data_IF_761448302630
#
_entry.id   IF_761448302630
#
_cell.length_a   1.000
_cell.length_b   1.000
_cell.length_c   1.000
_cell.angle_alpha   90.00
_cell.angle_beta   90.00
_cell.angle_gamma   90.00
#
_symmetry.space_group_name_H-M   'P 1'
#
loop_
_entity.id
_entity.type
_entity.pdbx_description
1 polymer ?
#
# COMPACT_ATOMS: atom_id res chain seq x y z
N UNK A 1 -15.45 2.62 9.53
CA UNK A 1 -15.74 1.31 9.39
C UNK A 1 -15.37 1.37 7.78
N UNK A 2 -13.95 1.74 7.18
CA UNK A 2 -13.05 2.12 6.02
C UNK A 2 -13.82 0.77 4.75
N UNK A 3 -14.75 1.00 4.07
CA UNK A 3 -14.94 0.07 2.76
C UNK A 3 -13.91 -0.71 2.09
N UNK A 4 -12.74 -0.42 2.33
CA UNK A 4 -11.46 -0.41 1.32
C UNK A 4 -10.91 -2.09 2.45
N UNK A 5 -11.08 -2.00 3.60
CA UNK A 5 -10.55 -3.01 4.50
C UNK A 5 -10.99 -4.29 3.94
N UNK A 6 -12.18 -4.52 3.71
CA UNK A 6 -12.89 -6.12 3.43
C UNK A 6 -12.32 -6.48 1.73
N UNK A 7 -12.01 -5.62 1.19
CA UNK A 7 -11.73 -5.47 -0.31
C UNK A 7 -10.37 -6.14 -0.16
N UNK A 8 -8.96 -5.34 0.46
CA UNK A 8 -7.94 -5.63 0.66
C UNK A 8 -7.66 -6.84 1.10
N UNK A 9 -8.50 -7.41 2.34
CA UNK A 9 -8.60 -8.55 2.94
C UNK A 9 -8.61 -10.01 1.91
N UNK A 10 -9.80 -9.59 1.29
CA UNK A 10 -10.35 -10.26 0.19
C UNK A 10 -9.12 -10.91 -0.93
N UNK A 11 -8.61 -9.64 -1.63
CA UNK A 11 -7.29 -9.62 -2.31
C UNK A 11 -6.13 -9.91 -2.16
N UNK A 12 -5.61 -9.98 -0.61
CA UNK A 12 -4.40 -10.84 -0.14
C UNK A 12 -4.78 -12.37 0.60
N UNK A 13 -6.48 -12.85 0.35
CA UNK A 13 -6.72 -14.07 0.85
C UNK A 13 -6.62 -14.85 -0.69
N UNK A 14 -6.59 -14.59 -1.57
CA UNK A 14 -6.78 -14.84 -3.14
C UNK A 14 -5.22 -15.09 -3.44
N UNK A 15 -4.02 -13.91 -2.71
CA UNK A 15 -2.71 -14.06 -3.14
C UNK A 15 -2.25 -15.03 -2.20
N UNK A 16 -2.26 -15.16 -0.95
CA UNK A 16 -2.10 -16.66 -0.60
C UNK A 16 -2.19 -17.44 -1.11
N UNK A 17 -3.62 -18.03 -1.54
CA UNK A 17 -3.95 -19.23 -2.07
C UNK A 17 -3.43 -19.66 -3.28
N UNK A 18 -2.89 -18.64 -4.27
CA UNK A 18 -2.27 -18.39 -4.91
C UNK A 18 -0.62 -19.17 -4.44
N UNK A 19 -0.22 -18.86 -3.76
CA UNK A 19 1.25 -19.50 -3.65
C UNK A 19 1.10 -20.79 -3.83
N UNK A 20 0.15 -21.73 -2.99
CA UNK A 20 0.30 -22.97 -3.22
C UNK A 20 0.51 -23.62 -4.53
N UNK A 21 -0.17 -23.11 -5.35
CA UNK A 21 -0.39 -22.91 -6.93
C UNK A 21 1.03 -22.89 -7.60
N UNK A 22 1.71 -21.75 -7.26
CA UNK A 22 3.04 -21.65 -7.23
C UNK A 22 4.18 -22.18 -7.02
N UNK A 23 4.06 -23.04 -6.08
CA UNK A 23 4.89 -24.16 -5.39
C UNK A 23 5.78 -23.11 -4.63
N UNK A 24 5.52 -21.95 -4.43
CA UNK A 24 5.69 -20.68 -3.08
C UNK A 24 5.97 -20.93 -1.49
N UNK A 25 6.35 -22.28 -1.27
CA UNK A 25 5.99 -22.70 0.20
C UNK A 25 6.99 -21.63 0.97
N UNK A 26 8.19 -21.36 0.69
CA UNK A 26 9.28 -20.46 1.41
C UNK A 26 8.73 -19.30 1.41
N UNK A 27 8.11 -18.82 0.35
CA UNK A 27 7.35 -17.07 0.22
C UNK A 27 6.79 -17.11 1.84
N UNK A 28 5.32 -18.10 1.76
CA UNK A 28 4.79 -18.18 2.90
C UNK A 28 5.34 -18.29 4.07
N UNK A 29 6.32 -19.15 4.26
CA UNK A 29 7.32 -19.46 5.72
C UNK A 29 7.47 -18.31 6.26
N UNK A 30 8.22 -17.23 5.26
CA UNK A 30 8.82 -15.60 4.79
C UNK A 30 7.74 -14.83 5.82
N UNK A 31 6.17 -15.05 5.36
CA UNK A 31 5.11 -14.27 5.31
C UNK A 31 4.55 -14.14 6.79
N UNK A 32 4.51 -16.03 7.01
CA UNK A 32 3.96 -16.09 8.55
C UNK A 32 4.81 -16.01 9.64
N UNK A 33 6.67 -15.71 9.24
CA UNK A 33 7.68 -15.56 10.26
C UNK A 33 7.44 -14.23 10.22
N UNK A 34 6.90 -13.06 9.24
CA UNK A 34 6.94 -11.07 9.24
C UNK A 34 5.76 -11.37 10.21
N UNK A 35 4.87 -11.72 10.33
CA UNK A 35 3.52 -11.60 10.97
C UNK A 35 3.78 -12.38 12.35
N UNK A 36 4.31 -13.02 12.58
CA UNK A 36 4.23 -13.69 13.98
C UNK A 36 5.56 -12.94 14.60
N UNK A 37 6.90 -11.96 14.08
CA UNK A 37 7.61 -11.32 14.72
C UNK A 37 7.04 -10.03 15.54
N UNK A 38 6.19 -9.87 14.56
CA UNK A 38 5.00 -8.33 14.81
C UNK A 38 3.83 -8.40 15.83
N UNK A 39 3.35 -9.95 15.90
CA UNK A 39 1.90 -10.08 16.64
C UNK A 39 2.51 -11.27 17.80
N UNK A 40 3.14 -12.15 17.64
CA UNK A 40 3.58 -13.08 19.00
C UNK A 40 4.89 -12.39 19.49
N UNK A 41 6.11 -12.79 18.17
CA UNK A 41 7.50 -12.16 19.50
C UNK A 41 8.86 -11.73 18.54
N UNK A 42 9.21 -10.39 18.99
CA UNK A 42 10.38 -10.03 18.17
C UNK A 42 11.46 -10.83 18.01
N UNK A 43 11.62 -12.27 18.81
CA UNK A 43 13.01 -13.08 18.83
C UNK A 43 12.85 -14.35 17.90
N UNK A 44 12.11 -14.18 17.17
CA UNK A 44 11.78 -15.47 16.42
C UNK A 44 12.86 -15.15 15.14
N UNK A 45 13.32 -16.61 14.98
CA UNK A 45 14.28 -16.47 13.59
C UNK A 45 14.25 -17.57 12.70
N UNK A 46 14.28 -17.37 11.36
CA UNK A 46 14.28 -18.40 9.98
C UNK A 46 14.88 -19.37 10.44
N UNK A 47 14.48 -20.72 10.08
CA UNK A 47 15.47 -21.90 10.05
C UNK A 47 15.97 -22.24 8.43
N UNK A 48 17.45 -22.09 8.82
CA UNK A 48 18.40 -21.98 7.66
C UNK A 48 19.05 -22.81 7.28
N UNK A 49 18.46 -23.92 7.62
CA UNK A 49 19.11 -25.26 7.55
C UNK A 49 18.74 -26.13 5.86
N UNK A 50 19.77 -26.61 5.27
CA UNK A 50 19.86 -27.12 4.08
C UNK A 50 18.77 -28.65 4.53
N UNK A 51 17.64 -28.71 3.52
CA UNK A 51 16.54 -29.12 4.15
C UNK A 51 16.89 -30.97 3.48
N UNK A 52 17.88 -31.12 2.86
CA UNK A 52 18.83 -32.54 2.30
C UNK A 52 19.59 -33.05 3.31
N UNK A 53 19.61 -32.13 4.03
CA UNK A 53 20.94 -33.14 5.28
C UNK A 53 19.94 -33.60 6.71
N UNK A 54 19.18 -33.64 7.04
CA UNK A 54 17.94 -33.91 7.83
C UNK A 54 16.84 -33.58 8.19
N UNK A 55 15.80 -33.67 8.01
CA UNK A 55 14.42 -32.99 8.30
C UNK A 55 14.12 -31.84 9.32
N UNK A 56 14.05 -30.66 8.55
CA UNK A 56 13.34 -29.59 9.82
C UNK A 56 12.70 -29.29 10.97
N UNK A 57 12.62 -30.95 11.56
CA UNK A 57 11.81 -31.16 12.59
C UNK A 57 10.11 -30.95 12.71
N UNK A 58 10.01 -30.57 10.99
CA UNK A 58 8.56 -29.54 11.02
C UNK A 58 8.34 -28.16 11.77
N UNK A 59 9.52 -27.53 11.80
CA UNK A 59 10.03 -26.27 12.47
C UNK A 59 10.63 -25.10 11.15
N UNK A 60 9.38 -24.53 10.30
CA UNK A 60 9.77 -23.70 9.68
C UNK A 60 10.75 -21.99 10.05
N UNK A 61 10.48 -21.86 11.74
CA UNK A 61 10.98 -21.32 12.66
C UNK A 61 11.07 -21.02 13.64
N UNK A 62 11.84 -20.80 14.51
CA UNK A 62 11.37 -20.42 16.20
C UNK A 62 12.66 -19.41 16.80
N UNK A 63 12.07 -19.21 18.18
CA UNK A 63 12.45 -18.30 19.04
C UNK A 63 13.63 -18.48 19.57
N UNK A 64 14.52 -17.89 19.81
CA UNK A 64 15.99 -17.39 20.60
C UNK A 64 15.72 -16.87 21.80
N UNK A 65 16.96 -17.68 22.65
CA UNK A 65 16.57 -17.70 24.04
C UNK A 65 16.97 -16.32 24.41
N UNK A 66 16.42 -15.58 25.02
CA UNK A 66 16.80 -14.03 25.58
C UNK A 66 16.29 -13.62 27.11
N UNK A 67 16.90 -13.12 27.91
CA UNK A 67 16.58 -12.78 28.90
C UNK A 67 16.29 -11.09 29.36
N UNK A 68 16.81 -10.66 27.75
CA UNK A 68 16.14 -8.98 28.17
C UNK A 68 15.01 -8.58 28.24
N UNK A 69 13.72 -9.62 28.27
CA UNK A 69 12.14 -8.97 28.95
C UNK A 69 12.47 -9.25 30.55
N UNK A 70 13.36 -9.93 30.97
CA UNK A 70 13.01 -10.15 32.44
C UNK A 70 14.41 -9.19 33.08
N UNK A 71 15.51 -8.78 32.38
CA UNK A 71 16.55 -7.67 32.77
C UNK A 71 16.25 -6.50 32.71
N UNK A 72 15.17 -6.06 31.51
CA UNK A 72 14.67 -4.62 31.45
C UNK A 72 12.85 -4.99 31.46
N UNK A 73 12.19 -5.45 32.78
CA UNK A 73 10.42 -5.24 31.83
C UNK A 73 10.00 -4.37 32.14
N UNK A 74 10.49 -2.81 31.48
CA UNK A 74 9.72 -1.46 31.24
C UNK A 74 10.56 -1.23 30.13
N UNK A 75 11.59 -1.45 29.40
CA UNK A 75 11.60 -1.32 28.30
C UNK A 75 10.69 -1.59 27.30
N UNK A 76 10.51 -0.46 26.21
CA UNK A 76 9.86 -0.44 24.87
C UNK A 76 10.79 -1.40 23.65
N UNK A 77 9.78 -1.30 22.66
CA UNK A 77 10.64 -2.40 21.27
C UNK A 77 10.46 -3.81 22.01
N UNK A 78 11.95 -3.64 21.41
CA UNK A 78 12.26 -5.88 21.17
C UNK A 78 12.49 -6.21 23.12
N UNK A 79 12.67 -5.39 24.22
CA UNK A 79 12.37 -5.99 25.24
C UNK A 79 11.13 -6.49 25.73
N UNK A 80 10.02 -5.38 25.39
CA UNK A 80 8.48 -5.45 25.77
C UNK A 80 8.05 -6.63 24.69
N UNK A 81 8.30 -6.77 23.48
CA UNK A 81 7.64 -7.69 22.75
C UNK A 81 8.44 -8.95 22.55
N UNK A 82 9.46 -9.39 23.17
CA UNK A 82 10.16 -10.62 23.01
C UNK A 82 10.28 -11.87 23.81
N UNK A 83 9.80 -12.71 23.50
CA UNK A 83 9.17 -14.09 24.58
C UNK A 83 10.69 -14.62 25.11
N UNK A 84 10.06 -15.12 26.68
CA UNK A 84 11.44 -15.80 27.66
C UNK A 84 10.69 -17.33 27.16
N UNK A 85 10.04 -17.42 26.85
CA UNK A 85 9.56 -19.24 26.63
C UNK A 85 9.53 -19.62 25.27
N UNK A 86 10.35 -20.54 25.07
CA UNK A 86 10.48 -20.87 23.54
C UNK A 86 9.08 -21.47 23.11
N UNK A 87 9.10 -20.72 21.36
CA UNK A 87 8.66 -20.85 20.39
C UNK A 87 8.30 -21.09 18.85
N UNK A 88 7.88 -21.92 18.44
CA UNK A 88 7.94 -22.72 16.76
C UNK A 88 6.76 -22.25 16.01
N UNK A 89 7.12 -21.54 14.98
CA UNK A 89 6.20 -21.60 13.83
C UNK A 89 6.43 -22.90 12.75
N UNK A 90 5.16 -23.25 12.95
CA UNK A 90 4.47 -24.41 11.55
C UNK A 90 3.70 -23.68 10.74
N UNK A 91 3.92 -23.30 8.95
CA UNK A 91 3.37 -23.53 7.93
C UNK A 91 3.28 -24.04 6.70
N UNK A 92 2.04 -24.08 6.52
CA UNK A 92 1.20 -24.85 5.14
C UNK A 92 0.69 -24.35 4.66
N UNK A 93 0.65 -24.28 3.25
CA UNK A 93 -0.12 -23.91 1.69
C UNK A 93 -1.17 -25.15 1.47
N UNK A 94 -1.24 -26.46 2.40
CA UNK A 94 -1.83 -27.52 2.17
C UNK A 94 -3.08 -27.19 2.33
N UNK A 95 -4.56 -27.56 1.01
CA UNK A 95 -5.28 -27.10 1.00
C UNK A 95 -6.13 -28.48 1.67
N UNK A 96 -6.08 -29.54 1.45
CA UNK A 96 -6.64 -31.21 2.41
C UNK A 96 -5.83 -31.35 3.44
N UNK A 97 -6.80 -32.19 4.12
CA UNK A 97 -6.34 -32.91 5.20
C UNK A 97 -5.47 -32.20 6.49
N UNK A 98 -5.44 -30.59 6.62
CA UNK A 98 -5.40 -29.93 7.43
C UNK A 98 -5.48 -30.01 8.95
N UNK A 99 -6.19 -31.25 9.38
CA UNK A 99 -6.35 -31.48 10.62
C UNK A 99 -5.61 -32.40 11.10
N UNK A 100 -5.15 -33.53 10.07
CA UNK A 100 -3.76 -34.67 9.95
C UNK A 100 -2.71 -33.86 10.01
N UNK A 101 -2.48 -32.52 9.21
CA UNK A 101 -1.18 -32.09 9.28
C UNK A 101 -0.99 -31.24 10.17
N UNK A 102 -1.72 -30.35 11.02
CA UNK A 102 -1.39 -29.72 12.14
C UNK A 102 -1.08 -31.07 13.13
N UNK A 103 -1.42 -32.51 13.64
CA UNK A 103 -1.51 -33.34 14.02
C UNK A 103 -0.13 -34.21 14.18
N UNK A 104 0.61 -34.35 12.95
CA UNK A 104 1.41 -35.33 12.15
C UNK A 104 2.88 -33.96 12.46
N UNK A 105 2.34 -32.55 12.63
CA UNK A 105 3.28 -31.38 12.82
C UNK A 105 4.01 -31.59 14.27
N UNK A 106 2.37 -31.36 15.15
CA UNK A 106 2.65 -31.33 16.65
C UNK A 106 3.36 -32.31 17.36
N UNK A 107 3.20 -34.14 16.37
CA UNK A 107 4.05 -34.80 16.45
C UNK A 107 5.49 -34.50 16.43
N UNK A 108 5.73 -34.43 15.54
CA UNK A 108 7.13 -33.82 15.32
C UNK A 108 7.43 -32.66 16.04
N UNK A 109 7.35 -31.35 16.19
CA UNK A 109 7.29 -30.67 17.08
C UNK A 109 7.63 -31.14 18.22
N UNK A 110 7.01 -31.32 18.89
CA UNK A 110 6.64 -32.42 20.33
C UNK A 110 7.48 -33.61 20.51
N UNK A 111 8.21 -34.18 19.52
CA UNK A 111 9.21 -35.68 19.54
C UNK A 111 9.88 -35.54 20.58
N UNK A 112 9.90 -36.81 21.26
CA UNK A 112 11.13 -36.81 22.40
C UNK A 112 12.66 -36.49 22.35
N UNK A 113 12.60 -36.22 21.05
CA UNK A 113 14.39 -35.78 20.78
C UNK A 113 14.20 -34.57 20.60
N UNK A 114 13.03 -33.89 20.48
CA UNK A 114 13.28 -32.40 20.04
C UNK A 114 13.28 -31.42 21.25
N UNK A 115 13.82 -30.25 20.64
CA UNK A 115 13.76 -28.99 21.60
C UNK A 115 12.52 -28.86 22.18
N UNK A 116 12.54 -28.51 23.60
CA UNK A 116 11.03 -28.53 24.67
C UNK A 116 10.33 -27.41 23.84
N UNK A 117 8.99 -26.73 23.79
CA UNK A 117 8.57 -25.50 23.16
C UNK A 117 7.45 -25.70 24.27
N UNK A 118 6.80 -24.33 24.40
CA UNK A 118 5.54 -23.53 24.79
C UNK A 118 4.35 -22.97 24.45
N UNK A 119 4.62 -22.74 23.14
CA UNK A 119 3.52 -22.08 22.46
C UNK A 119 4.46 -22.65 20.90
N UNK A 120 3.23 -23.08 20.16
CA UNK A 120 2.89 -23.39 18.59
C UNK A 120 2.07 -22.68 17.62
N UNK A 121 2.98 -21.47 17.02
CA UNK A 121 1.54 -20.66 16.00
C UNK A 121 1.94 -21.35 14.76
N UNK A 122 0.61 -21.93 14.56
CA UNK A 122 0.49 -22.61 12.78
C UNK A 122 -0.33 -21.82 11.86
N UNK A 123 0.47 -21.42 11.20
CA UNK A 123 -0.02 -20.65 9.81
C UNK A 123 -0.51 -21.77 8.68
N UNK A 124 -1.49 -21.22 8.33
CA UNK A 124 -2.35 -22.31 7.29
C UNK A 124 -2.79 -20.99 5.99
N UNK A 125 -2.35 -21.20 4.85
CA UNK A 125 -2.97 -20.39 3.72
C UNK A 125 -4.22 -20.68 3.67
N UNK A 126 -5.05 -22.20 3.70
CA UNK A 126 -6.53 -22.25 3.65
C UNK A 126 -7.09 -22.62 5.23
N UNK A 127 -7.90 -21.65 5.05
CA UNK A 127 -9.14 -22.19 6.01
C UNK A 127 -9.33 -23.18 6.91
N UNK A 128 -9.40 -23.32 7.98
CA UNK A 128 -9.53 -24.43 9.08
C UNK A 128 -11.14 -23.92 9.45
N UNK A 129 -11.63 -24.78 10.19
CA UNK A 129 -13.26 -24.13 10.66
C UNK A 129 -12.83 -24.53 12.21
N UNK A 130 -13.54 -23.21 12.71
CA UNK A 130 -13.58 -23.16 14.14
C UNK A 130 -13.90 -24.37 15.30
N UNK A 131 -14.34 -25.33 14.86
CA UNK A 131 -14.46 -26.58 15.39
C UNK A 131 -13.74 -27.83 15.40
N UNK A 132 -13.08 -27.57 13.80
CA UNK A 132 -11.39 -28.16 13.94
C UNK A 132 -10.48 -27.59 14.74
N UNK A 133 -10.56 -26.22 14.90
CA UNK A 133 -9.59 -25.34 15.64
C UNK A 133 -9.60 -26.08 17.40
N UNK A 134 -10.99 -25.69 17.60
CA UNK A 134 -10.81 -26.14 18.91
C UNK A 134 -10.41 -27.40 19.52
N UNK A 135 -11.15 -28.58 18.41
CA UNK A 135 -10.48 -30.15 18.66
C UNK A 135 -8.25 -30.30 18.67
N UNK A 136 -8.09 -29.26 17.42
CA UNK A 136 -6.71 -29.49 17.71
C UNK A 136 -6.08 -28.53 18.72
N UNK A 137 -6.31 -27.85 19.41
CA UNK A 137 -5.98 -26.79 20.56
C UNK A 137 -5.85 -27.79 21.78
N UNK A 138 -7.23 -28.56 21.66
CA UNK A 138 -7.69 -29.05 22.91
C UNK A 138 -6.68 -30.41 22.71
N UNK A 139 -6.16 -31.09 21.79
CA UNK A 139 -5.47 -31.86 21.38
C UNK A 139 -4.15 -31.90 22.18
N UNK A 140 -3.66 -30.76 21.07
CA UNK A 140 -2.20 -29.95 21.46
C UNK A 140 -2.17 -29.66 23.21
N UNK A 141 -3.03 -29.27 23.67
CA UNK A 141 -2.64 -29.22 25.22
C UNK A 141 -3.05 -30.90 26.18
N UNK A 142 -3.32 -31.23 25.53
CA UNK A 142 -4.09 -32.97 26.46
C UNK A 142 -2.98 -33.59 26.48
N UNK A 143 -2.49 -33.51 25.56
CA UNK A 143 -1.05 -34.86 24.28
C UNK A 143 0.28 -34.46 24.69
N UNK A 144 0.37 -32.75 24.82
CA UNK A 144 1.45 -32.40 24.54
C UNK A 144 1.85 -31.63 25.57
N UNK A 145 0.81 -30.86 26.13
CA UNK A 145 1.10 -29.69 27.04
C UNK A 145 1.45 -28.15 26.56
N UNK A 146 1.19 -28.42 25.32
CA UNK A 146 1.36 -26.85 24.66
C UNK A 146 0.84 -26.09 24.16
N UNK A 147 0.36 -24.58 24.16
CA UNK A 147 -0.43 -23.99 23.51
C UNK A 147 -0.33 -23.61 21.72
N UNK A 148 -1.46 -23.91 21.33
CA UNK A 148 -1.48 -24.07 19.91
C UNK A 148 -2.39 -22.65 19.57
N UNK A 149 -1.73 -21.72 18.99
CA UNK A 149 -2.37 -20.71 17.96
C UNK A 149 -2.41 -21.15 17.12
N UNK A 150 -3.92 -21.21 16.24
CA UNK A 150 -4.21 -21.54 14.63
C UNK A 150 -4.84 -20.12 13.86
N UNK A 151 -3.63 -20.13 13.06
CA UNK A 151 -4.19 -18.82 12.41
C UNK A 151 -3.90 -19.27 11.01
N UNK A 152 -5.09 -19.23 10.61
CA UNK A 152 -5.83 -19.86 8.87
C UNK A 152 -6.54 -18.91 8.13
N UNK A 153 -6.69 -19.12 6.60
CA UNK A 153 -7.37 -17.95 5.90
C UNK A 153 -7.51 -16.90 6.00
N UNK A 154 -8.91 -16.41 5.74
CA UNK A 154 -8.76 -14.70 6.34
C UNK A 154 -8.20 -14.34 7.49
N UNK A 155 -8.00 -15.55 8.39
CA UNK A 155 -7.37 -14.60 9.98
C UNK A 155 -5.74 -13.92 9.25
N UNK A 156 -5.57 -14.60 8.34
CA UNK A 156 -3.94 -14.53 7.95
C UNK A 156 -4.22 -13.37 7.08
N UNK A 157 -5.19 -12.65 6.00
CA UNK A 157 -5.52 -11.85 5.46
C UNK A 157 -5.74 -10.83 6.02
N UNK A 158 -6.72 -10.89 7.15
CA UNK A 158 -6.89 -9.72 7.80
C UNK A 158 -5.89 -9.15 8.74
N UNK A 159 -4.82 -9.82 9.38
CA UNK A 159 -3.81 -9.33 10.04
C UNK A 159 -2.91 -8.72 8.95
N UNK A 160 -2.82 -9.35 7.74
CA UNK A 160 -1.41 -8.55 6.47
C UNK A 160 -2.61 -7.07 5.84
N UNK A 161 -3.91 -6.99 6.17
CA UNK A 161 -4.44 -5.84 5.93
C UNK A 161 -4.24 -4.74 7.03
N UNK A 162 -3.42 -4.72 8.21
CA UNK A 162 -3.36 -3.97 9.36
C UNK A 162 -2.38 -3.21 8.63
N UNK A 163 -2.37 -1.92 8.78
CA UNK A 163 -1.77 -0.66 8.33
C UNK A 163 0.15 -1.19 8.64
N UNK A 164 0.53 -1.63 9.84
CA UNK A 164 1.95 -1.91 10.18
C UNK A 164 2.49 -3.08 9.38
N UNK A 165 1.50 -4.42 9.40
CA UNK A 165 1.77 -5.21 8.31
C UNK A 165 1.70 -5.16 6.90
N UNK A 166 1.12 -4.21 6.05
CA UNK A 166 0.58 -4.09 4.17
C UNK A 166 1.48 -4.06 3.84
N UNK A 167 2.56 -3.69 4.21
CA UNK A 167 4.29 -3.89 3.60
C UNK A 167 4.71 -5.12 3.30
N UNK A 168 4.50 -5.90 4.02
CA UNK A 168 4.30 -7.66 3.42
C UNK A 168 3.60 -8.07 2.68
N UNK A 169 1.98 -7.81 2.17
CA UNK A 169 1.53 -7.84 1.18
C UNK A 169 1.80 -7.17 0.19
N UNK A 170 2.57 -5.92 0.43
CA UNK A 170 2.94 -5.36 -0.85
C UNK A 170 4.17 -6.21 -1.71
N UNK A 171 4.85 -6.41 -0.45
CA UNK A 171 6.41 -6.87 -1.32
C UNK A 171 6.46 -8.47 -1.62
N UNK A 172 5.86 -8.92 -0.77
CA UNK A 172 5.82 -10.48 -0.89
C UNK A 172 4.52 -11.14 -1.80
N UNK A 173 3.29 -10.54 -1.93
CA UNK A 173 2.46 -11.03 -2.24
C UNK A 173 1.73 -10.12 -3.35
N UNK A 174 2.69 -9.06 -3.71
CA UNK A 174 2.72 -8.02 -4.88
C UNK A 174 1.17 -7.35 -4.84
N UNK A 175 0.83 -6.96 -3.43
CA UNK A 175 -0.40 -5.78 -3.48
C UNK A 175 -0.73 -4.73 -3.99
N UNK A 176 -0.78 -3.58 -4.56
CA UNK A 176 -0.79 -3.09 -5.24
C UNK A 176 -1.10 -1.85 -4.70
N UNK A 177 -0.15 -0.82 -4.14
CA UNK A 177 -0.01 0.26 -3.33
C UNK A 177 -1.74 0.91 -3.49
N UNK A 178 -2.43 1.08 -4.86
CA UNK A 178 -3.90 1.99 -5.09
C UNK A 178 -5.05 0.71 -3.38
N UNK A 179 -4.31 -0.29 -3.29
CA UNK A 179 -5.81 -1.25 -2.50
C UNK A 179 -4.86 -1.29 -0.75
N UNK A 180 -4.33 -0.67 -0.54
CA UNK A 180 -3.32 -0.27 0.79
C UNK A 180 -4.52 1.11 1.11
N UNK A 181 -5.46 0.99 2.25
CA UNK A 181 -6.37 2.01 2.96
C UNK A 181 -5.57 3.22 3.40
N UNK A 182 -5.77 4.87 3.18
CA UNK A 182 -5.72 5.45 3.04
C UNK A 182 -5.85 5.84 5.02
N UNK A 183 -5.04 5.97 5.90
CA UNK A 183 -5.35 6.34 7.43
C UNK A 183 -6.01 6.88 7.85
N UNK A 184 -6.67 6.97 8.93
CA UNK A 184 -7.84 7.75 9.47
C UNK A 184 -7.65 9.09 10.09
N UNK A 185 -8.44 9.99 10.26
CA UNK A 185 -8.24 11.60 10.41
C UNK A 185 -7.26 11.73 12.08
N UNK A 186 -6.20 11.23 13.17
CA UNK A 186 -6.62 11.66 14.05
C UNK A 186 -4.83 11.48 13.80
N UNK A 187 -3.90 12.40 13.64
CA UNK A 187 -2.57 12.36 13.44
C UNK A 187 -1.86 11.22 14.28
N UNK A 188 -1.15 9.81 13.68
CA UNK A 188 -1.38 8.83 14.60
C UNK A 188 0.23 8.91 15.44
N UNK A 189 0.10 8.30 16.37
CA UNK A 189 0.92 8.04 17.71
C UNK A 189 2.30 7.72 16.77
N UNK A 190 2.40 6.82 16.27
CA UNK A 190 3.78 6.33 14.70
C UNK A 190 4.11 7.42 14.23
N UNK A 191 3.44 8.71 13.65
CA UNK A 191 4.09 9.89 13.38
C UNK A 191 4.84 10.80 13.30
N UNK A 192 4.23 10.97 15.39
CA UNK A 192 4.81 11.99 16.26
C UNK A 192 6.16 11.13 16.36
N UNK A 193 6.33 10.26 16.61
CA UNK A 193 7.54 9.40 17.29
C UNK A 193 8.33 9.43 16.27
N UNK A 194 8.23 8.63 14.85
CA UNK A 194 8.95 9.18 14.12
C UNK A 194 9.73 10.50 13.74
N UNK A 195 8.56 11.07 13.82
CA UNK A 195 9.43 12.75 13.42
C UNK A 195 9.94 13.32 14.40
N UNK A 196 9.91 12.72 15.57
CA UNK A 196 10.56 12.83 16.81
C UNK A 196 12.05 12.07 16.92
N UNK A 197 11.86 11.36 16.52
CA UNK A 197 13.26 10.76 16.49
C UNK A 197 14.27 11.15 15.26
N UNK A 198 14.04 11.48 14.13
CA UNK A 198 14.54 11.93 13.01
C UNK A 198 14.75 13.01 13.20
N UNK A 199 14.21 14.04 14.16
CA UNK A 199 15.14 15.04 14.52
C UNK A 199 16.22 14.91 15.45
N UNK A 200 15.52 14.62 16.50
CA UNK A 200 16.62 14.15 17.56
C UNK A 200 18.01 13.64 16.77
N UNK A 201 17.96 13.20 15.74
CA UNK A 201 18.84 12.42 15.10
C UNK A 201 19.51 13.13 13.92
N UNK A 202 18.58 14.46 13.54
CA UNK A 202 19.50 15.29 12.67
C UNK A 202 19.13 14.41 11.10
N UNK A 203 17.87 13.53 11.26
CA UNK A 203 17.52 12.93 9.36
C UNK A 203 17.86 11.37 9.62
N UNK A 204 17.35 10.73 8.61
CA UNK A 204 17.34 9.53 8.81
C UNK A 204 19.17 9.01 9.03
N UNK A 205 19.30 8.03 9.90
CA UNK A 205 20.99 7.60 10.22
C UNK A 205 21.43 6.75 9.39
N UNK A 206 20.09 6.10 8.38
CA UNK A 206 20.91 4.82 7.56
C UNK A 206 20.14 4.83 6.17
N UNK A 207 20.60 5.28 5.31
CA UNK A 207 19.91 5.60 4.17
C UNK A 207 19.38 4.31 3.09
N UNK A 208 18.20 3.26 3.42
CA UNK A 208 17.98 2.14 3.27
C UNK A 208 16.79 2.12 2.92
N UNK A 209 15.78 0.91 2.15
CA UNK A 209 14.70 0.90 1.68
C UNK A 209 13.45 1.32 3.15
N UNK A 210 14.03 -0.11 3.91
CA UNK A 210 12.89 0.72 4.89
C UNK A 210 13.16 1.97 5.79
N UNK A 211 13.61 2.90 5.83
CA UNK A 211 14.23 3.79 6.58
C UNK A 211 13.13 4.63 5.13
N UNK A 212 13.31 4.65 3.78
CA UNK A 212 12.85 4.92 3.15
C UNK A 212 11.25 4.79 3.07
N UNK A 213 10.88 3.92 3.13
CA UNK A 213 9.80 3.72 3.48
C UNK A 213 8.45 4.20 4.70
N UNK A 214 9.37 3.85 5.97
CA UNK A 214 8.97 4.49 6.95
C UNK A 214 8.63 6.47 6.48
N UNK A 215 9.57 7.00 6.40
CA UNK A 215 9.67 8.17 5.85
C UNK A 215 8.64 8.56 4.57
N UNK A 216 8.64 7.58 3.72
CA UNK A 216 7.45 7.94 2.41
C UNK A 216 5.99 7.36 3.29
N UNK A 217 5.48 6.76 4.33
CA UNK A 217 4.33 6.73 4.85
C UNK A 217 4.40 8.10 5.69
N UNK A 218 4.89 8.35 6.38
CA UNK A 218 4.47 9.73 7.08
C UNK A 218 4.87 10.91 6.41
N UNK A 219 5.15 11.18 4.71
CA UNK A 219 5.80 12.12 3.76
C UNK A 219 3.76 12.34 3.03
N UNK A 220 3.56 10.68 2.83
CA UNK A 220 1.69 10.46 2.61
C UNK A 220 1.01 11.39 3.29
N UNK A 221 0.69 10.87 4.55
CA UNK A 221 -0.01 11.34 5.74
C UNK A 221 0.10 12.74 5.53
N UNK A 222 1.26 13.61 5.83
CA UNK A 222 1.12 14.91 5.86
C UNK A 222 1.02 15.82 4.48
N UNK A 223 0.87 14.96 3.35
CA UNK A 223 0.51 15.59 1.89
C UNK A 223 -1.20 15.78 1.91
N UNK A 224 -1.90 14.88 3.17
CA UNK A 224 -3.20 14.79 2.57
C UNK A 224 -3.82 15.27 4.37
N UNK A 225 -3.19 15.69 4.82
CA UNK A 225 -3.81 15.77 6.49
C UNK A 225 -3.69 17.36 6.27
N UNK A 226 -4.75 17.92 6.74
CA UNK A 226 -5.02 19.46 7.10
C UNK A 226 -3.73 20.01 8.43
N UNK A 227 -4.02 19.53 9.14
CA UNK A 227 -3.00 19.41 10.24
C UNK A 227 -1.17 19.03 9.82
N UNK A 228 -1.10 17.88 9.86
CA UNK A 228 -0.23 17.21 9.45
C UNK A 228 0.80 17.79 8.55
N UNK A 229 0.18 18.48 7.22
CA UNK A 229 0.60 19.30 6.19
C UNK A 229 1.49 19.85 6.59
N UNK A 230 1.86 21.29 7.62
CA UNK A 230 2.31 22.15 8.57
C UNK A 230 3.35 21.67 8.68
N UNK A 231 3.68 20.18 8.92
CA UNK A 231 5.48 19.30 8.85
C UNK A 231 6.08 19.02 7.32
N UNK A 232 5.12 19.40 6.27
CA UNK A 232 5.74 18.77 4.98
C UNK A 232 6.66 19.26 4.44
N UNK A 233 7.31 19.99 4.72
CA UNK A 233 8.89 20.78 4.22
C UNK A 233 9.57 20.08 5.12
N UNK A 234 9.43 19.48 6.15
CA UNK A 234 10.47 18.83 6.98
C UNK A 234 10.63 17.12 6.19
N UNK A 235 9.82 16.69 6.21
CA UNK A 235 9.45 15.18 5.64
C UNK A 235 10.04 15.53 4.03
N UNK A 236 9.80 16.82 3.49
CA UNK A 236 10.64 16.57 2.13
C UNK A 236 12.19 16.72 2.58
N UNK A 237 12.97 17.20 3.18
CA UNK A 237 14.09 17.32 4.05
C UNK A 237 14.57 16.25 4.17
N UNK A 238 13.82 15.47 4.98
CA UNK A 238 14.13 13.87 5.26
C UNK A 238 14.49 12.67 3.47
N UNK A 239 13.31 13.04 3.15
CA UNK A 239 13.02 12.37 2.04
C UNK A 239 14.23 12.67 1.02
N UNK A 240 14.90 14.06 0.90
CA UNK A 240 16.22 15.19 0.09
C UNK A 240 16.74 14.21 0.48
N UNK A 241 17.31 13.62 2.01
CA UNK A 241 18.51 13.05 2.28
C UNK A 241 18.88 11.02 1.52
N UNK A 242 17.80 11.12 0.34
CA UNK A 242 18.20 9.78 -0.35
C UNK A 242 18.48 10.24 -1.65
N UNK A 243 18.45 11.65 -2.25
CA UNK A 243 18.68 12.13 -3.15
C UNK A 243 20.14 12.25 -3.51
N UNK A 244 21.08 12.70 -2.19
CA UNK A 244 22.53 12.46 -2.56
C UNK A 244 23.35 11.45 -2.55
N UNK A 245 22.60 10.04 -2.88
CA UNK A 245 23.43 8.68 -3.29
C UNK A 245 23.97 8.91 -4.63
N UNK A 246 25.11 8.54 -4.85
CA UNK A 246 26.69 8.39 -5.58
C UNK A 246 25.85 7.97 -7.17
N UNK A 247 24.84 7.04 -6.91
CA UNK A 247 24.18 6.02 -8.05
C UNK A 247 22.64 6.32 -8.56
N UNK A 248 22.24 6.81 -9.13
CA UNK A 248 20.67 6.68 -9.58
C UNK A 248 20.11 5.46 -9.28
N UNK A 249 19.62 5.19 -8.52
CA UNK A 249 19.00 3.50 -8.21
C UNK A 249 17.32 3.50 -7.96
N UNK A 250 17.02 2.25 -7.61
CA UNK A 250 15.51 2.48 -6.92
C UNK A 250 15.13 3.22 -5.97
N UNK A 251 16.56 3.76 -5.10
CA UNK A 251 15.53 4.35 -3.62
C UNK A 251 15.90 5.62 -4.41
N UNK A 252 16.73 6.22 -4.92
CA UNK A 252 16.63 8.06 -5.46
C UNK A 252 15.45 8.05 -6.57
N UNK A 253 15.35 7.01 -7.41
CA UNK A 253 13.93 7.14 -8.42
C UNK A 253 12.68 7.18 -7.32
N UNK A 254 12.68 6.48 -6.06
CA UNK A 254 11.85 6.69 -5.17
C UNK A 254 11.15 7.91 -4.64
N UNK A 255 12.72 8.52 -4.29
CA UNK A 255 12.36 9.73 -3.40
C UNK A 255 12.18 10.56 -4.35
N UNK A 256 12.58 10.66 -5.74
CA UNK A 256 12.11 11.43 -6.84
C UNK A 256 10.81 11.94 -7.02
N UNK A 257 10.16 10.60 -6.97
CA UNK A 257 8.87 10.17 -7.08
C UNK A 257 8.03 11.41 -6.30
N UNK A 258 8.22 10.45 -4.88
CA UNK A 258 7.64 11.03 -3.75
C UNK A 258 7.87 12.33 -3.23
N UNK A 259 9.08 13.22 -3.34
CA UNK A 259 9.32 14.23 -3.39
C UNK A 259 8.15 15.51 -4.34
N UNK A 260 8.17 14.59 -5.44
CA UNK A 260 7.63 15.37 -6.77
C UNK A 260 5.94 15.64 -6.43
N UNK A 261 5.45 14.45 -5.94
CA UNK A 261 3.65 14.00 -5.76
C UNK A 261 3.98 14.89 -4.72
N UNK A 262 4.30 14.85 -3.42
CA UNK A 262 4.11 15.80 -2.43
C UNK A 262 3.95 17.19 -2.34
N UNK A 263 5.52 17.73 -2.88
CA UNK A 263 5.22 19.23 -3.06
C UNK A 263 3.85 19.85 -4.44
N UNK A 264 3.71 18.74 -5.04
CA UNK A 264 2.69 19.39 -6.06
C UNK A 264 1.36 19.24 -4.98
N UNK A 265 1.00 18.19 -5.06
CA UNK A 265 -0.06 17.63 -3.88
C UNK A 265 -0.49 17.90 -2.88
N UNK A 266 0.49 18.79 -2.16
CA UNK A 266 1.00 19.35 -0.86
C UNK A 266 1.25 20.35 -0.16
N UNK A 267 1.65 21.39 -1.47
CA UNK A 267 1.94 22.91 -1.38
C UNK A 267 1.70 23.07 -2.82
N UNK A 268 0.98 22.58 -4.00
CA UNK A 268 0.26 23.40 -4.73
C UNK A 268 1.78 23.60 -5.75
N UNK A 269 2.46 23.53 -5.44
CA UNK A 269 4.05 24.43 -6.36
C UNK A 269 4.71 23.07 -7.60
N UNK A 270 5.20 22.84 -8.44
CA UNK A 270 6.17 22.34 -9.47
C UNK A 270 7.67 22.88 -8.78
N UNK A 271 7.96 24.33 -8.38
CA UNK A 271 9.34 24.42 -7.51
C UNK A 271 10.52 23.21 -8.35
N UNK A 272 11.65 22.58 -8.21
CA UNK A 272 12.42 21.78 -8.30
C UNK A 272 11.87 20.42 -8.61
N UNK A 273 10.71 20.14 -8.19
CA UNK A 273 10.04 18.65 -8.89
C UNK A 273 10.49 18.49 -10.54
N UNK A 274 10.49 19.20 -11.15
CA UNK A 274 10.67 19.40 -12.76
C UNK A 274 11.92 18.76 -12.71
N UNK A 275 12.87 18.80 -12.26
CA UNK A 275 14.25 17.92 -12.50
C UNK A 275 14.33 16.95 -11.64
N UNK A 276 13.61 16.60 -10.75
CA UNK A 276 13.19 15.07 -9.96
C UNK A 276 12.49 14.38 -11.09
N UNK A 277 11.11 14.86 -11.75
CA UNK A 277 10.92 14.12 -12.88
C UNK A 277 11.39 13.68 -13.95
N UNK A 278 12.37 14.28 -14.72
CA UNK A 278 13.14 14.53 -15.31
C UNK A 278 14.21 13.29 -14.88
N UNK A 279 14.71 13.47 -13.94
CA UNK A 279 15.85 12.25 -13.26
C UNK A 279 15.20 11.11 -13.52
N UNK A 280 13.73 11.16 -12.78
CA UNK A 280 12.66 9.72 -12.81
C UNK A 280 13.01 8.75 -14.00
N UNK A 281 11.98 10.07 -15.05
CA UNK A 281 11.97 9.43 -16.24
C UNK A 281 13.34 8.61 -16.96
N UNK A 282 14.58 9.86 -16.60
CA UNK A 282 15.57 8.88 -17.70
C UNK A 282 16.07 7.52 -16.78
N UNK A 283 16.09 7.83 -15.67
CA UNK A 283 15.98 6.53 -14.71
C UNK A 283 15.09 5.36 -15.37
N UNK A 284 13.96 5.17 -15.09
CA UNK A 284 12.75 4.28 -16.18
C UNK A 284 13.39 4.15 -17.50
N UNK A 285 13.54 5.04 -18.19
CA UNK A 285 14.45 4.29 -19.85
C UNK A 285 15.46 3.81 -19.41
N UNK A 286 16.32 3.48 -18.53
CA UNK A 286 17.58 2.69 -18.50
C UNK A 286 17.21 1.30 -17.61
N UNK A 287 15.96 1.18 -17.69
CA UNK A 287 15.57 -0.34 -16.52
C UNK A 287 14.32 -0.80 -17.08
N UNK A 288 14.36 -1.84 -16.67
CA UNK A 288 12.84 -2.91 -17.57
C UNK A 288 12.08 -3.74 -16.68
N UNK A 289 12.20 -3.14 -15.18
CA UNK A 289 11.23 -3.23 -14.18
C UNK A 289 10.03 -2.15 -14.33
N UNK A 290 8.68 -3.27 -14.03
CA UNK A 290 7.59 -2.83 -14.60
C UNK A 290 7.10 -1.89 -14.09
N UNK A 291 7.05 -1.96 -12.09
CA UNK A 291 6.59 -0.96 -11.26
C UNK A 291 7.34 0.33 -11.78
N UNK A 292 8.35 0.57 -12.17
CA UNK A 292 9.25 1.27 -12.49
C UNK A 292 8.49 2.25 -13.57
N UNK A 293 8.20 1.51 -14.49
CA UNK A 293 7.65 2.30 -15.54
C UNK A 293 5.85 2.78 -15.32
N UNK A 294 5.56 1.69 -14.81
CA UNK A 294 4.09 2.29 -14.28
C UNK A 294 4.61 3.62 -12.96
N UNK A 295 5.03 3.77 -11.75
CA UNK A 295 5.78 5.00 -11.47
C UNK A 295 6.21 6.32 -12.51
N UNK A 296 6.63 6.04 -13.73
CA UNK A 296 7.29 6.84 -14.71
C UNK A 296 5.71 7.54 -14.92
N UNK A 297 5.12 6.65 -15.42
CA UNK A 297 4.13 7.00 -16.09
C UNK A 297 3.15 7.93 -15.51
N UNK A 298 3.09 8.10 -14.34
CA UNK A 298 2.45 7.70 -13.13
C UNK A 298 2.72 9.67 -12.81
N UNK A 299 4.21 9.66 -12.81
CA UNK A 299 4.89 10.97 -12.94
C UNK A 299 4.64 12.18 -13.87
N UNK A 300 4.59 10.89 -15.23
CA UNK A 300 4.35 12.21 -16.45
C UNK A 300 2.86 12.78 -16.50
N UNK A 301 1.90 11.81 -15.71
CA UNK A 301 0.58 12.39 -15.61
C UNK A 301 0.69 13.86 -14.59
N UNK A 302 0.89 13.72 -13.64
CA UNK A 302 1.66 14.72 -12.66
C UNK A 302 1.79 15.86 -12.94
N UNK A 303 3.52 15.63 -14.37
CA UNK A 303 3.40 16.75 -14.42
C UNK A 303 2.57 17.65 -15.34
N UNK A 304 2.21 17.13 -16.19
CA UNK A 304 1.58 17.02 -17.36
C UNK A 304 0.00 17.84 -16.24
N UNK A 305 -0.72 17.34 -15.28
CA UNK A 305 -1.46 18.15 -14.50
C UNK A 305 -0.43 19.64 -14.13
N UNK A 306 0.55 19.46 -13.28
CA UNK A 306 1.31 20.39 -13.17
C UNK A 306 0.99 21.55 -14.35
N UNK A 307 1.32 21.25 -15.60
CA UNK A 307 0.99 22.31 -16.33
C UNK A 307 -0.14 22.60 -16.71
N UNK A 308 -1.09 22.08 -16.65
CA UNK A 308 -2.62 22.51 -16.94
C UNK A 308 -3.25 23.01 -15.72
N UNK A 309 -2.40 23.10 -14.64
CA UNK A 309 -2.68 24.17 -12.93
C UNK A 309 -1.98 25.11 -13.18
N UNK A 310 -1.36 25.51 -14.29
CA UNK A 310 -0.30 26.27 -14.33
C UNK A 310 1.07 27.31 -13.92
N UNK A 311 1.45 25.93 -13.08
CA UNK A 311 2.79 25.56 -11.71
C UNK A 311 3.93 25.19 -12.56
N UNK A 312 3.75 24.63 -13.71
CA UNK A 312 4.89 23.89 -14.33
C UNK A 312 5.78 24.81 -15.20
N UNK A 313 6.98 25.18 -14.76
CA UNK A 313 7.71 25.62 -16.01
C UNK A 313 7.81 25.04 -17.46
N UNK A 314 7.78 23.56 -17.32
CA UNK A 314 7.95 22.83 -18.76
C UNK A 314 6.86 23.35 -19.49
N UNK A 315 7.32 23.21 -21.12
CA UNK A 315 6.05 23.05 -22.10
C UNK A 315 5.06 21.68 -21.92
N UNK A 316 4.26 22.14 -22.57
CA UNK A 316 3.49 20.71 -23.56
C UNK A 316 4.32 19.46 -24.05
N UNK A 317 5.18 20.22 -25.07
CA UNK A 317 5.87 19.64 -26.00
C UNK A 317 7.29 18.98 -24.95
N UNK A 318 7.56 19.15 -24.22
CA UNK A 318 8.43 18.58 -23.19
C UNK A 318 7.89 17.47 -22.65
N UNK A 319 7.03 17.52 -21.91
CA UNK A 319 5.83 16.89 -21.11
C UNK A 319 5.73 15.72 -22.54
N UNK A 320 5.21 15.63 -23.60
CA UNK A 320 4.73 14.74 -24.49
C UNK A 320 5.79 13.97 -25.10
N UNK A 321 7.24 14.67 -25.20
CA UNK A 321 8.01 14.03 -25.49
C UNK A 321 9.16 13.21 -24.28
N UNK A 322 8.88 13.49 -23.28
CA UNK A 322 8.94 12.49 -22.33
C UNK A 322 8.20 11.43 -22.39
N UNK A 323 7.18 12.00 -22.18
CA UNK A 323 5.83 10.29 -22.49
C UNK A 323 6.67 9.52 -23.76
N UNK A 324 6.26 9.87 -25.01
CA UNK A 324 6.67 9.40 -26.03
C UNK A 324 7.98 8.70 -25.93
N UNK A 325 9.34 9.16 -25.62
CA UNK A 325 10.01 7.95 -24.50
C UNK A 325 10.03 6.92 -24.00
N UNK A 326 9.10 7.46 -22.85
CA UNK A 326 8.39 6.11 -22.40
C UNK A 326 7.72 5.11 -22.91
N UNK A 327 6.86 5.91 -24.05
CA UNK A 327 5.93 4.60 -24.66
C UNK A 327 6.90 3.93 -25.15
N UNK A 328 8.02 4.31 -26.01
CA UNK A 328 8.79 3.40 -27.09
C UNK A 328 9.71 2.12 -26.33
N UNK A 329 9.91 2.83 -25.06
CA UNK A 329 11.19 2.01 -24.19
C UNK A 329 9.90 1.07 -24.02
N UNK A 330 9.02 1.15 -23.13
CA UNK A 330 8.10 0.29 -22.80
C UNK A 330 7.28 -0.59 -24.19
N UNK A 331 7.10 -0.28 -24.95
CA UNK A 331 7.15 -0.92 -26.27
C UNK A 331 8.02 -1.96 -26.84
N UNK A 332 8.71 -1.81 -26.76
CA UNK A 332 10.08 -2.36 -26.78
C UNK A 332 10.63 -3.76 -25.83
N UNK A 333 10.33 -3.16 -24.84
CA UNK A 333 10.32 -4.53 -23.60
C UNK A 333 9.09 -5.47 -23.57
N UNK A 334 7.34 -4.99 -24.39
CA UNK A 334 6.50 -5.63 -24.77
C UNK A 334 6.90 -6.56 -25.74
N UNK A 335 7.70 -6.01 -26.59
CA UNK A 335 8.07 -6.62 -27.93
C UNK A 335 8.88 -7.94 -27.65
N UNK A 336 9.84 -7.74 -27.04
CA UNK A 336 11.20 -8.43 -26.31
C UNK A 336 10.74 -9.46 -25.25
N UNK A 337 9.30 -9.27 -24.33
CA UNK A 337 8.95 -10.09 -23.85
C UNK A 337 8.43 -11.62 -24.39
N UNK A 338 8.95 -12.28 -24.24
CA UNK A 338 7.82 -13.84 -24.24
C UNK A 338 6.40 -14.04 -24.03
N UNK A 339 5.40 -13.46 -24.31
CA UNK A 339 3.82 -13.46 -23.90
C UNK A 339 3.94 -14.82 -23.35
N UNK A 340 4.18 -16.05 -24.16
CA UNK A 340 3.74 -17.28 -23.18
C UNK A 340 4.81 -17.72 -22.29
N UNK A 341 5.78 -17.26 -21.97
CA UNK A 341 6.98 -17.72 -20.79
C UNK A 341 6.68 -16.48 -19.64
N UNK A 342 6.28 -15.55 -20.23
CA UNK A 342 5.98 -14.61 -18.92
C UNK A 342 4.50 -13.40 -18.97
N UNK A 343 3.69 -14.22 -19.19
CA UNK A 343 2.17 -13.54 -19.40
C UNK A 343 2.27 -12.71 -18.52
N UNK A 344 2.40 -12.60 -17.09
CA UNK A 344 2.70 -11.77 -15.71
C UNK A 344 2.68 -10.22 -16.35
N UNK A 345 4.25 -10.36 -17.30
CA UNK A 345 5.54 -9.44 -17.38
C UNK A 345 4.59 -8.57 -18.50
N UNK A 346 3.78 -9.41 -19.49
CA UNK A 346 3.21 -8.74 -20.58
C UNK A 346 2.12 -8.07 -20.66
N UNK A 347 1.13 -8.86 -19.51
CA UNK A 347 -0.08 -8.07 -19.01
C UNK A 347 0.40 -6.47 -18.28
N UNK A 348 0.98 -6.71 -17.29
CA UNK A 348 1.85 -5.44 -16.87
C UNK A 348 2.02 -4.53 -17.20
N UNK A 349 3.22 -4.58 -18.47
CA UNK A 349 3.54 -3.78 -19.81
C UNK A 349 2.54 -3.17 -20.66
N UNK A 350 1.56 -4.11 -21.21
CA UNK A 350 0.01 -3.68 -21.35
C UNK A 350 -0.79 -3.12 -21.26
N UNK A 351 -0.98 -2.98 -19.53
CA UNK A 351 -1.43 -2.00 -18.59
C UNK A 351 -0.97 -0.88 -18.58
N UNK A 352 0.25 -0.56 -18.36
CA UNK A 352 1.09 0.41 -18.24
C UNK A 352 1.21 1.40 -20.15
N UNK A 353 0.89 1.04 -20.88
CA UNK A 353 1.06 0.98 -22.08
C UNK A 353 -0.88 1.87 -22.30
N UNK A 354 -1.85 0.75 -21.96
CA UNK A 354 -2.90 1.55 -21.87
C UNK A 354 -3.25 2.92 -21.05
N UNK A 355 -2.41 2.89 -19.90
CA UNK A 355 -2.61 3.97 -19.03
C UNK A 355 -2.11 4.68 -20.04
N UNK A 356 -0.61 4.79 -20.03
CA UNK A 356 -0.08 6.35 -20.92
C UNK A 356 -0.95 6.75 -22.07
N UNK A 357 -1.60 5.70 -22.87
CA UNK A 357 -2.69 6.24 -24.24
C UNK A 357 -3.94 6.81 -23.46
N UNK A 358 -4.66 6.67 -22.33
CA UNK A 358 -5.44 7.55 -21.35
C UNK A 358 -5.57 8.90 -20.97
N UNK A 359 -3.37 8.93 -21.37
CA UNK A 359 -3.35 10.37 -20.57
C UNK A 359 -3.56 11.43 -21.64
N UNK A 360 -4.06 12.82 -21.34
CA UNK A 360 -4.38 13.98 -22.32
C UNK A 360 -3.08 14.49 -22.77
N UNK A 361 -3.41 14.40 -24.10
CA UNK A 361 -1.91 14.91 -24.74
C UNK A 361 -2.05 16.11 -25.01
N UNK A 362 -1.48 17.21 -24.03
CA UNK A 362 -1.41 18.56 -23.87
C UNK A 362 -0.49 19.19 -24.99
N UNK A 363 -0.18 18.72 -25.80
CA UNK A 363 0.49 19.12 -26.70
C UNK A 363 -0.80 20.02 -27.44
N UNK A 364 -1.67 18.77 -27.83
CA UNK A 364 -2.39 19.46 -29.02
C UNK A 364 -3.31 20.19 -28.34
N UNK A 365 -3.96 20.09 -26.63
CA UNK A 365 -4.55 21.54 -26.51
C UNK A 365 -3.91 22.73 -26.41
N UNK A 366 -2.49 22.68 -26.25
CA UNK A 366 -1.87 23.92 -26.62
C UNK A 366 -1.55 24.20 -28.12
N UNK A 367 -1.53 23.36 -28.96
CA UNK A 367 -1.90 23.59 -30.38
C UNK A 367 -3.18 24.51 -30.61
N UNK A 368 -4.32 23.88 -29.81
CA UNK A 368 -5.70 24.31 -30.08
C UNK A 368 -5.62 25.42 -29.34
N UNK A 369 -4.87 26.34 -28.90
CA UNK A 369 -5.08 27.80 -28.45
C UNK A 369 -5.03 27.34 -26.59
N UNK A 370 -5.20 26.83 -26.40
CA UNK A 370 -5.59 26.57 -24.50
C UNK A 370 -3.94 26.69 -23.97
N UNK A 371 -3.36 27.82 -23.29
CA UNK A 371 -2.57 28.42 -22.19
C UNK A 371 -2.78 28.34 -20.96
N UNK A 372 -2.66 26.93 -19.93
CA UNK A 372 -3.25 27.95 -18.65
C UNK A 372 -1.77 29.00 -18.37
N UNK A 373 -2.95 29.83 -17.48
CA UNK A 373 -2.52 30.73 -16.56
C UNK A 373 -1.35 30.41 -15.86
N UNK A 374 -0.28 31.66 -15.82
CA UNK A 374 0.75 30.98 -14.72
C UNK A 374 0.43 31.38 -13.28
N UNK A 375 0.33 30.47 -11.82
CA UNK A 375 0.14 30.88 -10.99
C UNK A 375 1.57 29.98 -10.09
N UNK A 376 1.75 31.19 -8.58
CA UNK A 376 2.57 30.54 -7.97
C UNK A 376 2.23 29.12 -7.38
N UNK A 377 1.10 29.36 -7.01
CA UNK A 377 0.24 27.87 -6.18
C UNK A 377 -0.23 27.60 -7.10
N UNK A 378 -0.96 25.93 -7.06
CA UNK A 378 -1.92 25.47 -7.87
C UNK A 378 -3.49 25.51 -6.50
N UNK A 379 -4.68 25.66 -6.95
CA UNK A 379 -5.71 26.41 -6.10
C UNK A 379 -5.90 24.33 -5.41
N UNK A 380 -5.62 23.44 -6.13
CA UNK A 380 -5.98 22.29 -5.73
C UNK A 380 -5.10 21.32 -4.42
N UNK A 381 -3.88 22.49 -4.11
CA UNK A 381 -3.32 21.91 -2.94
C UNK A 381 -3.83 21.56 -1.56
N UNK A 382 -3.44 20.44 -1.23
CA UNK A 382 -4.18 20.00 0.29
C UNK A 382 -5.41 19.49 -0.06
N UNK A 383 -5.94 19.81 -1.16
CA UNK A 383 -7.02 19.25 -1.71
C UNK A 383 -7.34 17.96 -1.94
N UNK A 384 -8.19 16.94 -1.41
CA UNK A 384 -8.40 15.84 -1.94
C UNK A 384 -9.38 16.33 -2.78
N UNK A 385 -9.22 15.76 -4.48
CA UNK A 385 -9.84 16.04 -5.17
C UNK A 385 -11.15 15.15 -5.29
N UNK A 386 -12.34 15.46 -5.00
CA UNK A 386 -13.27 14.26 -5.77
C UNK A 386 -13.30 14.44 -7.28
N UNK A 387 -13.71 13.07 -7.51
CA UNK A 387 -13.67 12.43 -8.78
C UNK A 387 -14.86 13.71 -9.69
N UNK A 388 -14.02 14.16 -10.41
CA UNK A 388 -14.85 15.04 -11.37
C UNK A 388 -14.93 14.59 -12.23
N UNK A 389 -16.39 14.91 -12.48
CA UNK A 389 -17.57 14.33 -13.81
C UNK A 389 -16.67 14.29 -15.54
N UNK A 390 -15.97 13.36 -16.06
CA UNK A 390 -14.83 14.13 -16.93
C UNK A 390 -16.56 15.02 -18.39
N UNK A 391 -15.86 15.37 -18.64
CA UNK A 391 -16.74 16.29 -19.82
C UNK A 391 -16.40 15.24 -20.88
N UNK A 392 -17.14 14.58 -21.34
CA UNK A 392 -16.74 13.49 -22.97
C UNK A 392 -16.80 14.65 -23.61
N UNK A 393 -16.86 15.61 -23.83
CA UNK A 393 -16.49 16.60 -25.07
C UNK A 393 -15.33 17.05 -24.80
N UNK A 394 -14.65 17.08 -24.20
CA UNK A 394 -13.36 17.37 -23.83
C UNK A 394 -12.08 16.09 -24.47
N UNK A 395 -12.92 14.66 -24.36
CA UNK A 395 -12.11 13.99 -24.70
C UNK A 395 -11.83 13.63 -26.06
N UNK A 396 -12.99 13.43 -26.64
CA UNK A 396 -12.61 13.23 -28.26
C UNK A 396 -11.68 13.92 -28.86
N UNK A 397 -10.24 14.53 -28.86
CA UNK A 397 -9.35 14.88 -29.61
C UNK A 397 -8.41 15.19 -28.61
N UNK A 398 -7.97 15.11 -27.58
CA UNK A 398 -7.01 14.91 -26.39
C UNK A 398 -6.85 13.38 -26.11
N UNK A 399 -7.51 12.79 -26.03
CA UNK A 399 -7.22 11.26 -25.57
C UNK A 399 -7.17 10.04 -26.71
N UNK A 400 -5.67 9.30 -27.03
CA UNK A 400 -5.76 8.06 -27.89
C UNK A 400 -6.68 6.84 -27.16
N UNK A 401 -8.03 7.15 -27.70
CA UNK A 401 -8.91 5.74 -26.79
C UNK A 401 -8.84 4.94 -27.42
N UNK A 402 -8.76 4.97 -29.11
CA UNK A 402 -8.36 3.93 -29.93
C UNK A 402 -7.43 3.16 -29.73
N UNK A 403 -6.49 3.60 -29.31
CA UNK A 403 -5.30 2.65 -29.31
C UNK A 403 -5.00 2.32 -27.28
N UNK A 404 -5.67 2.87 -26.66
CA UNK A 404 -5.70 2.68 -25.18
C UNK A 404 -6.87 1.50 -25.36
N UNK A 405 -8.00 1.60 -26.08
CA UNK A 405 -9.06 0.41 -26.24
C UNK A 405 -8.32 -1.19 -26.71
N UNK A 406 -7.20 -1.14 -28.00
CA UNK A 406 -6.93 -2.29 -28.42
C UNK A 406 -5.73 -2.83 -27.23
N UNK A 407 -5.11 -2.02 -26.50
CA UNK A 407 -4.31 -1.93 -24.98
C UNK A 407 -4.95 -3.05 -24.59
N UNK A 408 -6.04 -2.51 -23.72
CA UNK A 408 -7.16 -2.78 -23.05
C UNK A 408 -8.20 -3.86 -23.60
N UNK A 409 -8.11 -4.37 -24.92
CA UNK A 409 -8.53 -5.44 -25.68
C UNK A 409 -7.22 -7.05 -25.28
N UNK A 410 -6.30 -6.50 -26.05
CA UNK A 410 -5.12 -7.58 -25.66
C UNK A 410 -5.05 -7.73 -24.57
N UNK A 411 -4.68 -6.73 -23.39
CA UNK A 411 -4.85 -7.36 -21.97
C UNK A 411 -6.05 -8.26 -21.28
N UNK A 412 -7.21 -8.31 -21.86
CA UNK A 412 -8.51 -9.15 -21.80
C UNK A 412 -7.86 -10.76 -22.13
N UNK A 413 -7.16 -10.49 -23.29
CA UNK A 413 -6.98 -11.72 -23.86
C UNK A 413 -5.66 -12.43 -23.28
N UNK A 414 -4.91 -11.53 -22.44
CA UNK A 414 -3.93 -11.76 -21.55
C UNK A 414 -4.33 -12.32 -19.89
N UNK A 415 -5.59 -11.84 -19.63
CA UNK A 415 -5.81 -12.11 -18.39
C UNK A 415 -6.08 -13.80 -17.99
N UNK A 416 -6.79 -14.29 -18.64
CA UNK A 416 -6.52 -15.44 -18.29
C UNK A 416 -5.37 -16.54 -18.23
N UNK A 417 -4.44 -15.87 -18.36
CA UNK A 417 -2.82 -16.73 -18.64
C UNK A 417 -2.29 -16.02 -17.40
N UNK A 418 -2.75 -14.17 -17.17
CA UNK A 418 -2.27 -13.71 -16.54
C UNK A 418 -3.14 -13.23 -15.51
N UNK A 419 -3.42 -14.31 -14.54
CA UNK A 419 -4.23 -14.52 -13.49
C UNK A 419 -3.71 -13.46 -12.02
N UNK A 420 -2.45 -13.39 -11.90
CA UNK A 420 -2.05 -12.10 -10.84
C UNK A 420 -1.81 -11.08 -11.06
N UNK A 421 -2.29 -10.48 -12.37
CA UNK A 421 -2.33 -9.34 -12.77
C UNK A 421 -3.39 -8.56 -12.04
N UNK A 422 -3.08 -7.45 -11.94
CA UNK A 422 -4.51 -6.48 -10.82
C UNK A 422 -5.40 -5.38 -11.84
N UNK A 423 -6.61 -5.98 -12.85
CA UNK A 423 -7.06 -4.98 -13.51
C UNK A 423 -7.26 -3.68 -12.64
N UNK A 424 -7.26 -3.52 -11.42
CA UNK A 424 -7.42 -2.38 -11.06
C UNK A 424 -6.53 -0.94 -11.43
N UNK A 425 -5.00 -1.49 -11.52
CA UNK A 425 -4.44 -0.57 -12.12
C UNK A 425 -4.52 0.02 -13.35
N UNK A 426 -5.69 -0.04 -13.67
CA UNK A 426 -6.07 0.37 -15.49
C UNK A 426 -6.75 1.32 -14.93
N UNK A 427 -7.29 1.75 -14.10
CA UNK A 427 -8.45 3.29 -13.56
C UNK A 427 -6.96 4.11 -13.28
N UNK A 428 -7.48 5.43 -13.75
CA UNK A 428 -6.14 6.85 -13.13
C UNK A 428 -7.17 6.72 -11.80
N UNK A 429 -6.51 6.99 -11.18
CA UNK A 429 -6.70 7.01 -9.42
C UNK A 429 -7.92 7.89 -9.30
N UNK A 430 -8.33 8.65 -9.98
CA UNK A 430 -9.47 9.50 -10.03
C UNK A 430 -11.36 8.95 -10.79
N UNK A 431 -10.98 7.65 -11.40
CA UNK A 431 -12.37 7.02 -11.54
C UNK A 431 -12.76 5.88 -10.36
N UNK A 432 -12.22 5.74 -9.81
CA UNK A 432 -12.57 4.42 -8.72
C UNK A 432 -13.27 4.87 -7.89
N UNK A 433 -14.21 6.42 -7.83
CA UNK A 433 -14.74 6.49 -6.52
C UNK A 433 -16.14 7.12 -7.06
N UNK A 434 -15.87 7.60 -8.71
CA UNK A 434 -17.51 7.60 -8.68
C UNK A 434 -18.17 6.48 -9.11
N UNK A 435 -18.30 5.37 -9.36
CA UNK A 435 -18.99 4.07 -9.52
C UNK A 435 -19.34 3.67 -8.65
N UNK A 436 -18.71 4.55 -7.34
CA UNK A 436 -19.44 3.41 -6.04
C UNK A 436 -20.08 4.30 -5.60
N UNK A 437 -20.50 5.78 -5.81
CA UNK A 437 -21.52 6.39 -5.67
C UNK A 437 -22.77 6.23 -6.49
N UNK A 438 -22.58 5.58 -7.19
CA UNK A 438 -24.57 5.53 -8.59
C UNK A 438 -25.24 4.42 -8.26
N UNK A 439 -24.43 3.38 -7.29
CA UNK A 439 -25.15 2.33 -7.00
C UNK A 439 -26.26 2.50 -5.85
N UNK A 440 -26.82 3.76 -5.05
CA UNK A 440 -27.35 3.48 -3.97
C UNK A 440 -28.49 4.72 -4.26
N UNK A 441 -29.24 4.15 -5.13
CA UNK A 441 -30.62 5.41 -5.21
C UNK A 441 -31.99 5.09 -3.79
N UNK A 442 -32.23 6.01 -3.27
CA UNK A 442 -33.30 6.32 -2.39
C UNK A 442 -33.14 5.38 -0.75
N UNK A 443 -33.33 6.12 0.18
CA UNK A 443 -34.50 5.94 1.35
C UNK A 443 -34.04 6.30 2.58
N UNK A 444 -35.10 7.46 2.75
CA UNK A 444 -35.54 7.67 4.01
C UNK A 444 -35.91 9.24 4.48
N UNK A 445 -36.72 9.59 3.94
CA UNK A 445 -37.89 10.90 3.95
C UNK A 445 -39.43 10.15 4.62
N UNK A 446 -39.01 10.17 6.35
CA UNK A 446 -40.45 9.34 6.48
C UNK A 446 -40.44 9.67 8.07
N UNK A 447 -41.43 10.81 8.45
CA UNK A 447 -41.86 10.44 9.81
C UNK A 447 -41.33 10.49 11.04
N UNK A 448 -41.22 11.80 12.12
CA UNK A 448 -42.26 11.97 13.31
C UNK A 448 -42.59 12.83 13.66
N UNK A 449 -43.50 13.49 13.64
CA UNK A 449 -44.61 14.34 14.28
C UNK A 449 -44.84 13.83 15.41
N UNK A 450 -44.51 14.61 16.63
CA UNK A 450 -45.65 14.76 18.23
C UNK A 450 -45.45 16.25 18.46
N UNK A 451 -46.90 16.69 19.04
CA UNK A 451 -47.19 17.83 19.61
C UNK A 451 -46.30 18.48 21.11
N UNK A 452 -46.33 19.42 21.29
CA UNK A 452 -47.18 19.91 22.31
C UNK A 452 -47.60 21.80 21.97
N UNK A 453 -49.35 22.00 21.76
CA UNK A 453 -49.83 23.19 21.98
C UNK A 453 -49.27 23.58 23.71
N UNK A 454 -49.53 24.80 23.81
CA UNK A 454 -50.52 25.87 23.59
C UNK A 454 -50.17 27.17 24.14
N UNK A 455 -49.62 28.67 24.51
CA UNK A 455 -50.87 29.64 25.23
C UNK A 455 -49.78 30.56 25.71
N UNK A 456 -50.39 31.94 25.68
CA UNK A 456 -49.60 32.68 25.31
C UNK A 456 -49.42 34.27 26.19
N UNK A 457 -49.23 35.46 25.73
CA UNK A 457 -49.66 36.98 26.43
C UNK A 457 -48.36 37.39 27.69
N UNK A 458 -48.19 38.71 27.35
CA UNK A 458 -48.24 39.77 26.92
C UNK A 458 -47.31 40.71 26.24
N UNK A 459 -47.62 42.10 25.47
CA UNK A 459 -47.03 43.46 25.07
C UNK A 459 -46.40 43.98 26.89
N UNK A 460 -45.19 44.83 26.80
CA UNK A 460 -45.64 46.03 26.77
C UNK A 460 -44.17 47.25 27.50
N UNK A 461 -43.49 47.73 26.28
CA UNK A 461 -43.30 48.86 26.21
C UNK A 461 -42.20 49.49 27.29
N UNK A 462 -41.45 50.15 27.13
CA UNK A 462 -40.90 51.45 27.30
C UNK A 462 -40.18 52.24 28.84
N UNK A 463 -38.98 52.88 28.25
CA UNK A 463 -38.42 53.78 29.34
C UNK A 463 -37.32 53.24 30.26
N UNK A 464 -35.94 53.34 30.44
CA UNK A 464 -35.21 54.56 30.09
C UNK A 464 -34.23 54.69 30.97
N UNK A 465 -33.33 55.24 31.44
CA UNK A 465 -32.38 56.24 30.39
C UNK A 465 -31.40 56.80 31.52
N UNK A 466 -29.94 56.66 30.97
CA UNK A 466 -28.71 57.96 30.97
C UNK A 466 -28.02 57.76 32.88
N UNK A 467 -26.44 57.42 33.17
CA UNK A 467 -25.62 59.00 32.55
C UNK A 467 -24.69 57.76 32.66
N UNK A 468 -23.40 57.75 31.80
CA UNK A 468 -22.22 58.77 31.85
C UNK A 468 -21.48 58.16 33.01
N UNK A 469 -19.88 58.08 32.85
CA UNK A 469 -18.74 59.00 32.17
C UNK A 469 -18.60 58.94 30.92
#
# INVERSE_FOLDING_TARGET
>A
MNSMVPELETYISFCLGQLSERNEHHTFEIIATRIARKRISANILVANGPVSAGGDQQRDAESYATRIPDELPNAAGFSASASTSPMVIACTVQKTGLKKKILDDLAGICAAAAAPVELVAFFSVHSISEATTHKVQEIARTTYGVTLDVYSGMKVATILAEPDLVWVAQHYLRVPAAMVPEPEDVTPEWYGELRDALRRNGGPVALTPATQGEITEALRFATWDEVANADLPEWLDFMGAFLDRAADDDIVFRACYEIAVARFRGMGIAGTSEDLIRRAVNYALSNIHTNIFDDAVTLVAYWGNMWVAGVATASATEIAEARERLHEHIAAELTAVDRATYPVRSASLTGTLASLHLQPKWERAEENGFRPPRVDVAAHAGVKLDSVQVDSSFADSLIDLDTAMRFLDDLVDLLPRARPYSASGLSPSELRESARRARCPNRRSAGRCRHRRTMPRSRDRVRGGRSAP
#
